data_IF_892217070998
#
_entry.id   IF_892217070998
#
_cell.length_a   1.000
_cell.length_b   1.000
_cell.length_c   1.000
_cell.angle_alpha   90.00
_cell.angle_beta   90.00
_cell.angle_gamma   90.00
#
_symmetry.space_group_name_H-M   'P 1'
#
loop_
_entity.id
_entity.type
_entity.pdbx_description
1 polymer ?
#
# COMPACT_ATOMS: atom_id res chain seq x y z
N UNK A 1 2.53 -17.61 -5.53
CA UNK A 1 2.32 -16.15 -4.63
C UNK A 1 0.86 -16.15 -4.87
N UNK A 2 0.86 -15.23 -3.45
CA UNK A 2 -0.33 -14.87 -2.78
C UNK A 2 -1.27 -13.82 -3.91
N UNK A 3 -2.57 -14.04 -4.40
CA UNK A 3 -3.39 -13.12 -5.33
C UNK A 3 -3.80 -11.96 -5.04
N UNK A 4 -2.61 -10.97 -4.74
CA UNK A 4 -3.47 -9.62 -3.91
C UNK A 4 -3.84 -9.05 -4.80
N UNK A 5 -5.20 -8.53 -4.92
CA UNK A 5 -5.91 -7.40 -5.41
C UNK A 5 -5.21 -6.13 -4.84
N UNK A 6 -4.53 -5.21 -5.89
CA UNK A 6 -4.27 -4.04 -5.44
C UNK A 6 -4.89 -3.15 -4.75
N UNK A 7 -6.00 -3.04 -5.47
CA UNK A 7 -7.47 -2.34 -4.96
C UNK A 7 -7.66 -2.56 -3.49
N UNK A 8 -7.55 -4.27 -2.89
CA UNK A 8 -7.50 -4.03 -1.35
C UNK A 8 -6.96 -3.16 -0.32
N UNK A 9 -5.03 -3.01 -1.00
CA UNK A 9 -4.43 -2.89 -0.54
C UNK A 9 -4.24 -1.00 -0.24
N UNK A 10 -3.93 -0.99 1.18
CA UNK A 10 -3.09 0.44 1.29
C UNK A 10 -1.81 0.69 1.73
N UNK A 11 -0.93 1.49 0.68
CA UNK A 11 0.13 1.59 0.75
C UNK A 11 0.63 2.33 1.98
N UNK A 12 1.57 2.02 3.16
CA UNK A 12 2.76 3.18 3.44
C UNK A 12 4.01 3.23 3.49
N UNK A 13 4.71 4.35 2.85
CA UNK A 13 6.27 4.78 3.05
C UNK A 13 6.53 5.40 3.98
N UNK A 14 7.55 4.73 4.73
CA UNK A 14 8.15 5.28 5.89
C UNK A 14 6.90 5.92 7.29
N UNK A 15 6.27 5.44 7.45
CA UNK A 15 5.13 5.78 8.41
C UNK A 15 3.66 6.59 7.80
N UNK A 16 3.88 6.73 6.61
CA UNK A 16 2.89 8.15 5.92
C UNK A 16 2.11 7.07 4.90
N UNK A 17 0.97 7.02 4.70
CA UNK A 17 0.07 6.35 4.06
C UNK A 17 -0.13 7.31 2.68
N UNK A 18 0.01 6.42 1.74
CA UNK A 18 -0.10 7.00 0.12
C UNK A 18 -1.38 6.59 -0.14
N UNK A 19 -1.74 8.22 -0.77
CA UNK A 19 -2.60 8.33 -1.66
C UNK A 19 -2.89 7.28 -2.78
N UNK A 20 -3.99 6.96 -3.40
CA UNK A 20 -4.02 5.93 -4.92
C UNK A 20 -3.43 6.50 -6.11
N UNK A 21 -3.39 7.85 -6.20
CA UNK A 21 -2.95 8.53 -7.48
C UNK A 21 -1.83 8.55 -7.66
N UNK A 22 -1.17 8.64 -6.15
CA UNK A 22 0.24 9.35 -5.80
C UNK A 22 1.35 7.80 -5.75
N UNK A 23 0.74 6.68 -6.26
CA UNK A 23 1.28 5.08 -6.53
C UNK A 23 1.95 4.88 -7.17
N UNK A 24 1.98 5.49 -8.59
CA UNK A 24 2.92 5.77 -9.85
C UNK A 24 3.55 6.72 -9.88
N UNK A 25 3.68 7.68 -9.35
CA UNK A 25 4.57 8.89 -9.68
C UNK A 25 5.52 8.70 -8.00
N UNK A 26 5.10 8.53 -7.31
CA UNK A 26 6.22 8.49 -5.73
C UNK A 26 7.21 7.36 -5.62
N UNK A 27 8.50 8.17 -6.42
CA UNK A 27 9.53 7.58 -6.05
C UNK A 27 9.85 6.72 -4.42
N UNK A 28 10.47 5.37 -4.58
CA UNK A 28 11.28 4.99 -3.40
C UNK A 28 12.57 4.28 -3.79
N UNK A 29 13.53 4.41 -2.47
CA UNK A 29 14.77 4.86 -2.56
C UNK A 29 15.13 3.83 -1.72
N UNK A 30 16.56 3.64 -1.28
CA UNK A 30 16.83 2.23 -0.85
C UNK A 30 16.84 3.04 0.77
N UNK A 31 16.73 1.77 1.39
CA UNK A 31 16.59 2.34 2.74
C UNK A 31 15.09 2.68 3.17
N UNK A 32 13.80 3.55 2.38
CA UNK A 32 12.86 3.28 2.85
C UNK A 32 11.71 1.92 3.14
N UNK A 33 11.18 2.00 4.13
CA UNK A 33 9.98 1.30 4.69
C UNK A 33 8.62 1.37 4.29
N UNK A 34 8.38 0.08 3.13
CA UNK A 34 7.06 0.22 2.81
C UNK A 34 5.90 -1.07 3.27
N UNK A 35 5.22 -0.49 3.62
CA UNK A 35 3.99 -1.16 4.47
C UNK A 35 2.79 -1.63 3.54
N UNK A 36 2.23 -2.64 3.80
CA UNK A 36 0.80 -2.83 2.85
C UNK A 36 -0.04 -3.37 3.86
N UNK A 37 -1.39 -2.93 3.71
CA UNK A 37 -1.89 -3.01 4.91
C UNK A 37 -3.71 -3.37 4.23
N UNK A 38 -3.65 -5.06 4.74
CA UNK A 38 -4.88 -5.36 3.89
C UNK A 38 -5.95 -4.93 4.55
N UNK A 39 -7.38 -4.61 3.19
CA UNK A 39 -8.52 -4.48 3.67
C UNK A 39 -9.61 -5.99 3.74
N UNK A 40 -9.10 -6.40 5.09
CA UNK A 40 -10.07 -7.57 5.36
C UNK A 40 -11.36 -6.93 5.42
N UNK A 41 -12.17 -6.85 4.57
CA UNK A 41 -13.65 -6.85 4.67
C UNK A 41 -14.37 -7.58 5.45
N UNK A 42 -14.75 -6.92 7.02
CA UNK A 42 -15.02 -7.66 7.90
C UNK A 42 -16.68 -7.22 8.11
N UNK A 43 -17.48 -7.29 7.58
CA UNK A 43 -18.92 -6.49 7.95
C UNK A 43 -20.03 -6.86 6.68
N UNK A 44 -20.44 -7.32 7.15
CA UNK A 44 -22.67 -7.42 6.82
C UNK A 44 -22.71 -7.04 7.58
#
# INVERSE_FOLDING_TARGET
AKNIDPQMVAVELNGTMLERDRLATTPVKEGDQLEFLFYMGGGR
#
